data_IF_332964976784
#
_entry.id   IF_332964976784
#
_cell.length_a   1.000
_cell.length_b   1.000
_cell.length_c   1.000
_cell.angle_alpha   90.00
_cell.angle_beta   90.00
_cell.angle_gamma   90.00
#
_symmetry.space_group_name_H-M   'P 1'
#
loop_
_entity.id
_entity.type
_entity.pdbx_description
1 polymer ?
#
# COMPACT_ATOMS: atom_id res chain seq x y z
N UNK A 1 -7.72 -0.54 24.04
CA UNK A 1 -7.37 1.00 23.71
C UNK A 1 -7.11 0.82 22.63
N UNK A 2 -7.40 2.18 22.33
CA UNK A 2 -7.27 2.35 20.79
C UNK A 2 -5.90 4.10 21.19
N UNK A 3 -5.42 3.57 20.09
CA UNK A 3 -3.70 4.44 19.74
C UNK A 3 -3.86 5.14 18.82
N UNK A 4 -4.13 6.38 19.08
CA UNK A 4 -3.48 6.94 17.88
C UNK A 4 -2.51 8.51 17.98
N UNK A 5 -1.97 8.70 17.11
CA UNK A 5 -0.60 9.82 16.77
C UNK A 5 -1.21 11.14 17.76
N UNK A 6 0.07 11.35 18.66
CA UNK A 6 -0.09 12.25 19.46
C UNK A 6 -0.02 13.87 18.39
N UNK A 7 -0.65 15.18 18.86
CA UNK A 7 -0.64 16.12 18.04
C UNK A 7 0.90 16.68 18.16
N UNK A 8 1.79 16.33 18.89
CA UNK A 8 3.03 16.50 18.56
C UNK A 8 3.93 15.99 17.62
N UNK A 9 3.48 14.31 17.73
CA UNK A 9 3.98 13.45 16.38
C UNK A 9 3.90 13.97 15.40
N UNK A 10 2.37 14.07 15.17
CA UNK A 10 1.05 15.17 14.18
C UNK A 10 3.02 16.03 13.24
N UNK A 11 2.84 17.12 14.32
CA UNK A 11 3.37 18.46 14.38
C UNK A 11 5.25 18.44 14.06
N UNK A 12 6.36 17.08 14.21
CA UNK A 12 7.27 16.63 14.02
C UNK A 12 7.55 16.19 12.75
N UNK A 13 6.62 15.36 12.35
CA UNK A 13 6.30 14.88 10.98
C UNK A 13 6.08 15.88 9.99
N UNK A 14 5.09 16.49 10.18
CA UNK A 14 5.06 18.22 8.89
C UNK A 14 6.31 18.84 9.47
N UNK A 15 6.89 19.26 10.18
CA UNK A 15 7.91 20.03 10.13
C UNK A 15 9.54 19.05 9.45
N UNK A 16 9.18 17.46 9.85
CA UNK A 16 10.09 16.82 8.59
C UNK A 16 9.91 17.12 7.26
N UNK A 17 8.44 16.48 6.54
CA UNK A 17 8.10 16.65 5.80
C UNK A 17 8.29 18.29 4.86
N UNK A 18 8.21 19.22 5.71
CA UNK A 18 8.38 20.76 5.23
C UNK A 18 9.75 21.26 4.89
N UNK A 19 10.60 20.56 5.78
CA UNK A 19 12.34 20.91 5.95
C UNK A 19 12.53 19.94 5.01
N UNK A 20 12.15 18.73 4.37
CA UNK A 20 12.79 17.98 3.22
C UNK A 20 11.96 18.79 1.45
N UNK A 21 10.94 19.78 1.96
CA UNK A 21 10.59 20.53 0.93
C UNK A 21 11.17 21.74 0.55
N UNK A 22 11.32 22.14 1.65
CA UNK A 22 12.59 23.63 1.62
C UNK A 22 13.85 23.42 1.40
N UNK A 23 14.76 22.30 1.90
CA UNK A 23 16.04 21.88 1.50
C UNK A 23 15.85 21.76 -0.10
N UNK A 24 14.90 21.07 -0.45
CA UNK A 24 14.78 20.18 -2.03
C UNK A 24 13.85 21.48 -3.00
N UNK A 25 14.34 22.51 -3.06
CA UNK A 25 13.69 23.63 -3.69
C UNK A 25 13.28 23.48 -5.14
N UNK A 26 14.52 23.07 -5.64
CA UNK A 26 15.54 23.02 -6.99
C UNK A 26 15.31 21.61 -7.67
N UNK A 27 15.27 20.51 -6.76
CA UNK A 27 15.26 19.25 -7.66
C UNK A 27 14.44 18.85 -8.70
N UNK A 28 14.25 17.47 -9.16
CA UNK A 28 13.29 16.96 -10.01
C UNK A 28 12.19 16.18 -8.66
N UNK A 29 11.44 16.52 -9.25
CA UNK A 29 10.06 15.95 -8.90
C UNK A 29 10.04 14.88 -8.37
N UNK A 30 10.57 13.77 -9.41
CA UNK A 30 10.50 12.44 -8.74
C UNK A 30 11.66 11.81 -7.62
N UNK A 31 12.88 13.07 -7.54
CA UNK A 31 14.06 12.25 -5.94
C UNK A 31 12.86 13.20 -4.93
N UNK A 32 12.16 14.45 -5.07
CA UNK A 32 11.20 14.93 -3.94
C UNK A 32 10.09 13.15 -3.69
N UNK A 33 9.57 12.86 -4.72
CA UNK A 33 8.79 12.09 -3.86
C UNK A 33 9.56 10.82 -3.60
N UNK A 34 10.53 10.86 -4.17
CA UNK A 34 11.11 8.84 -3.39
C UNK A 34 11.34 9.71 -1.56
N UNK A 35 11.79 10.64 -1.61
CA UNK A 35 12.52 11.55 -0.21
C UNK A 35 11.16 11.29 0.54
N UNK A 36 10.49 11.95 0.12
CA UNK A 36 8.85 11.66 0.82
C UNK A 36 8.24 10.91 1.03
N UNK A 37 7.91 9.49 -0.01
CA UNK A 37 7.53 8.35 0.00
C UNK A 37 8.37 7.35 1.08
N UNK A 38 9.30 7.74 1.26
CA UNK A 38 10.52 6.89 1.94
C UNK A 38 9.57 7.27 3.86
N UNK A 39 9.48 8.99 4.01
CA UNK A 39 8.90 9.20 5.26
C UNK A 39 7.38 8.87 5.33
N UNK A 40 6.44 8.87 4.51
CA UNK A 40 5.23 8.69 4.55
C UNK A 40 5.17 7.32 4.93
N UNK A 41 5.81 6.59 4.00
CA UNK A 41 6.35 4.76 4.39
C UNK A 41 6.34 4.40 5.67
N UNK A 42 7.47 4.83 6.36
CA UNK A 42 7.71 4.91 7.94
C UNK A 42 6.69 5.57 9.03
N UNK A 43 6.40 6.29 8.50
CA UNK A 43 5.32 7.15 9.50
C UNK A 43 3.57 5.94 9.35
N UNK A 44 3.83 6.10 8.20
CA UNK A 44 2.38 5.53 7.71
C UNK A 44 2.08 3.91 8.31
N UNK A 45 3.30 3.32 8.12
CA UNK A 45 3.67 1.71 8.58
C UNK A 45 3.21 1.79 10.28
N UNK A 46 3.90 2.93 10.62
CA UNK A 46 3.72 2.36 12.29
C UNK A 46 2.47 2.92 12.86
N UNK A 47 2.12 3.72 12.41
CA UNK A 47 0.35 4.44 13.27
C UNK A 47 -0.89 3.87 12.04
N UNK A 48 -0.73 3.18 11.46
CA UNK A 48 -1.66 2.10 10.38
C UNK A 48 -2.94 1.55 11.27
N UNK A 49 -2.11 0.50 12.17
CA UNK A 49 -2.65 -0.22 13.49
C UNK A 49 -3.79 0.52 14.19
N UNK A 50 -3.62 1.75 14.25
CA UNK A 50 -3.94 3.25 15.64
C UNK A 50 -5.56 3.76 15.01
N UNK A 51 -6.54 4.16 15.93
CA UNK A 51 -7.56 5.46 15.03
C UNK A 51 -6.71 6.38 14.62
N UNK A 52 -6.27 6.20 13.59
CA UNK A 52 -5.37 7.43 12.56
C UNK A 52 -6.44 8.14 11.36
N UNK A 53 -7.58 7.60 10.92
CA UNK A 53 -8.19 8.28 9.95
C UNK A 53 -8.35 9.79 9.69
N UNK A 54 -8.40 10.45 10.75
CA UNK A 54 -8.66 11.82 10.50
C UNK A 54 -7.13 12.35 10.82
N UNK A 55 -6.25 11.95 11.54
CA UNK A 55 -4.89 12.59 11.77
C UNK A 55 -4.52 12.15 10.14
N UNK A 56 -4.51 11.05 9.32
CA UNK A 56 -3.90 10.96 7.91
C UNK A 56 -4.59 12.13 6.92
N UNK A 57 -5.83 12.16 7.05
CA UNK A 57 -6.55 13.30 6.15
C UNK A 57 -5.97 14.67 6.45
N UNK A 58 -5.73 14.68 7.70
CA UNK A 58 -5.18 15.92 7.86
C UNK A 58 -3.59 16.47 7.85
N UNK A 59 -3.07 15.37 7.66
CA UNK A 59 -1.67 15.89 7.05
C UNK A 59 -1.49 15.62 5.76
N UNK A 60 -2.11 14.31 4.63
CA UNK A 60 -2.17 14.41 3.43
C UNK A 60 -2.92 15.79 3.07
N UNK A 61 -3.43 16.27 3.81
CA UNK A 61 -4.09 17.74 3.15
C UNK A 61 -2.85 18.87 3.42
N UNK A 62 -2.34 18.87 4.58
CA UNK A 62 -0.61 19.70 4.82
C UNK A 62 0.22 19.42 3.91
N UNK A 63 0.70 18.23 3.42
CA UNK A 63 1.38 17.83 2.47
C UNK A 63 1.26 18.46 1.19
N UNK A 64 -0.17 17.98 0.78
CA UNK A 64 -0.53 18.85 -0.23
C UNK A 64 -0.86 20.19 -0.52
N UNK A 65 -0.87 21.05 0.52
CA UNK A 65 -0.60 22.60 0.50
C UNK A 65 0.92 22.35 0.30
N UNK A 66 1.46 21.91 0.89
CA UNK A 66 3.31 22.15 1.09
C UNK A 66 3.78 21.77 -0.47
N UNK A 67 3.35 21.07 -1.18
CA UNK A 67 3.69 20.53 -2.41
C UNK A 67 3.27 21.73 -3.10
N UNK A 68 1.89 22.17 -3.07
CA UNK A 68 1.33 23.15 -4.11
C UNK A 68 2.32 24.76 -4.07
N UNK A 69 2.36 24.84 -2.66
CA UNK A 69 3.61 25.89 -2.67
C UNK A 69 5.24 25.94 -3.20
N UNK A 70 5.74 24.72 -3.07
CA UNK A 70 6.93 24.28 -3.74
C UNK A 70 6.34 24.15 -5.50
N UNK A 71 5.55 24.19 -6.06
CA UNK A 71 4.80 24.19 -7.30
C UNK A 71 4.86 25.68 -7.61
N UNK A 72 4.27 26.62 -6.77
CA UNK A 72 3.68 27.64 -7.30
C UNK A 72 5.08 28.60 -7.13
N UNK A 73 6.11 28.12 -6.41
CA UNK A 73 7.44 29.04 -6.26
C UNK A 73 8.13 28.87 -7.26
N UNK A 74 8.07 27.90 -7.89
CA UNK A 74 8.75 27.01 -8.82
C UNK A 74 8.62 27.96 -10.30
N UNK A 75 7.43 28.03 -10.60
CA UNK A 75 6.68 28.42 -11.33
C UNK A 75 5.75 29.53 -11.67
N UNK A 76 6.49 30.98 -11.03
CA UNK A 76 5.62 32.10 -10.10
C UNK A 76 4.79 32.64 -11.57
N UNK A 77 5.34 32.39 -12.49
CA UNK A 77 4.58 33.38 -13.58
C UNK A 77 3.62 32.39 -14.41
N UNK A 78 3.66 31.19 -14.17
CA UNK A 78 2.27 29.99 -14.41
C UNK A 78 0.97 30.01 -13.91
N UNK A 79 0.09 29.51 -14.31
CA UNK A 79 -1.41 30.05 -13.58
C UNK A 79 -1.60 28.47 -13.07
N UNK A 80 -2.57 28.46 -12.32
CA UNK A 80 -2.68 27.17 -11.33
C UNK A 80 -2.89 25.93 -12.13
N UNK A 81 -4.10 26.31 -13.29
CA UNK A 81 -4.20 25.34 -14.04
C UNK A 81 -2.79 24.37 -14.54
N UNK A 82 -2.06 25.75 -15.12
CA UNK A 82 -0.73 24.62 -15.70
C UNK A 82 -0.22 24.27 -14.67
N UNK A 83 -0.05 24.58 -13.34
CA UNK A 83 1.01 23.80 -12.38
C UNK A 83 0.03 22.55 -11.86
N UNK A 84 -1.46 22.58 -12.00
CA UNK A 84 -1.96 21.40 -11.61
C UNK A 84 -1.16 20.23 -12.68
N UNK A 85 -1.86 20.70 -14.23
CA UNK A 85 -1.29 19.71 -15.22
C UNK A 85 0.02 19.40 -15.41
N UNK A 86 0.77 19.72 -15.03
CA UNK A 86 1.92 19.28 -14.85
C UNK A 86 2.67 18.96 -13.34
N UNK A 87 2.16 18.97 -12.40
CA UNK A 87 2.10 17.89 -11.39
C UNK A 87 1.18 16.78 -10.67
N UNK A 88 0.24 17.29 -11.24
CA UNK A 88 -0.97 16.41 -10.71
C UNK A 88 -1.69 15.72 -11.66
N UNK A 89 -2.05 14.42 -11.71
CA UNK A 89 -2.13 13.50 -12.68
C UNK A 89 -3.22 12.73 -12.08
N UNK A 90 -4.58 12.18 -13.22
CA UNK A 90 -5.35 11.18 -12.67
C UNK A 90 -4.49 9.83 -13.02
N UNK A 91 -4.69 9.23 -11.61
CA UNK A 91 -4.49 7.87 -11.26
C UNK A 91 -5.59 7.23 -10.89
N UNK A 92 -5.81 5.95 -11.30
CA UNK A 92 -6.93 5.32 -10.53
C UNK A 92 -7.85 5.67 -10.09
N UNK A 93 -8.57 7.03 -10.84
CA UNK A 93 -9.63 7.25 -10.51
C UNK A 93 -9.15 9.31 -9.71
N UNK A 94 -8.30 8.89 -8.82
CA UNK A 94 -8.16 10.17 -7.94
C UNK A 94 -7.01 11.19 -9.21
N UNK A 95 -7.86 12.51 -9.38
CA UNK A 95 -6.92 13.51 -10.07
C UNK A 95 -5.99 14.79 -9.68
N UNK A 96 -5.51 14.40 -8.14
CA UNK A 96 -4.72 15.04 -7.46
C UNK A 96 -3.93 14.46 -6.88
N UNK A 97 -3.72 13.89 -7.99
CA UNK A 97 -2.45 12.46 -7.51
C UNK A 97 -1.13 13.13 -7.93
N UNK A 98 0.17 13.37 -7.25
CA UNK A 98 1.43 14.01 -6.69
C UNK A 98 2.20 13.03 -7.52
N UNK A 99 2.47 13.45 -8.74
CA UNK A 99 3.46 12.18 -9.51
C UNK A 99 3.94 12.54 -10.78
N UNK A 100 5.01 12.18 -11.12
CA UNK A 100 5.92 12.38 -12.55
C UNK A 100 6.01 10.89 -13.03
N UNK A 101 5.91 10.92 -14.44
CA UNK A 101 6.71 10.38 -15.70
C UNK A 101 8.11 10.07 -15.77
N UNK A 102 8.32 9.22 -15.90
CA UNK A 102 9.98 9.15 -16.65
C UNK A 102 10.31 7.62 -17.09
N UNK A 103 11.19 8.22 -18.32
CA UNK A 103 11.90 6.62 -18.73
C UNK A 103 13.03 6.22 -18.07
N UNK A 104 12.12 4.67 -17.62
CA UNK A 104 13.80 3.78 -17.51
C UNK A 104 15.03 3.98 -17.86
N UNK A 105 15.91 3.31 -18.07
CA UNK A 105 17.19 2.96 -18.44
C UNK A 105 16.78 1.96 -19.38
N UNK A 106 15.86 0.90 -19.54
CA UNK A 106 15.46 0.14 -20.19
C UNK A 106 14.62 0.93 -21.57
N UNK A 107 14.12 1.82 -21.92
CA UNK A 107 13.08 2.85 -22.46
C UNK A 107 11.65 2.55 -22.16
N UNK A 108 11.64 1.68 -21.05
CA UNK A 108 9.82 1.72 -21.03
C UNK A 108 9.58 3.15 -19.70
N UNK A 109 8.58 3.31 -19.98
CA UNK A 109 8.04 4.60 -19.22
C UNK A 109 7.58 3.92 -17.92
N UNK A 110 8.04 4.62 -16.85
CA UNK A 110 7.50 4.40 -15.31
C UNK A 110 6.72 5.42 -15.13
N UNK A 111 6.12 5.30 -13.81
CA UNK A 111 5.29 6.77 -13.10
C UNK A 111 5.31 6.52 -11.91
N UNK A 112 6.35 7.41 -11.25
CA UNK A 112 6.35 7.43 -9.60
C UNK A 112 5.55 8.40 -8.90
N UNK A 113 4.41 8.28 -7.85
CA UNK A 113 3.43 9.09 -7.18
C UNK A 113 3.74 8.81 -6.42
N UNK A 114 3.25 9.96 -5.34
CA UNK A 114 3.41 9.94 -4.00
C UNK A 114 2.19 9.57 -3.22
N UNK A 115 2.78 8.65 -2.10
CA UNK A 115 1.86 8.35 -1.18
C UNK A 115 1.11 8.93 -0.77
N UNK A 116 -0.33 8.48 -0.20
CA UNK A 116 -1.49 9.01 0.68
C UNK A 116 -1.54 8.34 1.41
N UNK A 117 -1.29 8.91 2.69
CA UNK A 117 -1.39 8.17 4.10
C UNK A 117 -3.06 7.32 4.05
N UNK A 118 -3.46 8.10 4.05
CA UNK A 118 -5.28 7.51 3.54
C UNK A 118 -5.49 6.39 2.60
N UNK A 119 -4.91 6.60 1.56
CA UNK A 119 -5.24 5.56 0.94
C UNK A 119 -4.18 4.09 0.70
N UNK A 120 -2.92 4.52 0.91
CA UNK A 120 -1.71 3.51 1.10
C UNK A 120 -1.44 2.69 2.56
N UNK A 121 -1.78 2.94 3.37
CA UNK A 121 -2.37 2.72 4.61
C UNK A 121 -3.72 2.90 5.13
N UNK A 122 -4.62 1.47 5.01
CA UNK A 122 -5.36 0.87 5.87
C UNK A 122 -5.60 1.09 6.64
N UNK A 123 -6.82 1.31 7.61
CA UNK A 123 -6.82 1.51 8.89
C UNK A 123 -7.19 -0.26 9.10
N UNK A 124 -6.21 -1.11 9.72
CA UNK A 124 -5.99 -2.33 10.28
C UNK A 124 -6.60 -2.37 11.44
N UNK A 125 -8.06 -2.71 11.76
CA UNK A 125 -8.65 -2.77 13.21
C UNK A 125 -8.26 -4.45 13.91
N UNK A 126 -7.87 -4.11 15.11
CA UNK A 126 -7.71 -5.49 16.21
C UNK A 126 -9.34 -5.45 16.55
N UNK A 127 -9.52 -7.04 15.71
CA UNK A 127 -11.19 -7.39 16.69
C UNK A 127 -10.57 -8.12 17.78
N UNK A 128 -11.20 -7.79 18.80
CA UNK A 128 -10.78 -8.60 20.01
C UNK A 128 -11.17 -10.02 19.70
N UNK A 129 -10.99 -10.91 20.78
CA UNK A 129 -11.24 -12.07 20.70
C UNK A 129 -12.55 -11.92 21.73
N UNK A 130 -13.88 -12.60 21.58
CA UNK A 130 -14.69 -12.44 22.27
C UNK A 130 -14.50 -13.02 23.59
N UNK A 131 -14.35 -12.50 24.75
CA UNK A 131 -14.30 -13.30 26.44
C UNK A 131 -14.35 -14.85 26.20
N UNK A 132 -15.53 -15.13 25.65
CA UNK A 132 -16.20 -16.58 26.23
C UNK A 132 -15.29 -17.50 24.94
N UNK A 133 -14.89 -16.84 23.88
CA UNK A 133 -14.26 -17.73 22.88
C UNK A 133 -12.66 -18.46 23.07
N UNK A 134 -12.43 -19.61 23.34
CA UNK A 134 -11.48 -20.65 23.55
C UNK A 134 -10.98 -20.53 22.39
N UNK A 135 -9.68 -20.65 21.89
CA UNK A 135 -8.98 -20.96 20.51
C UNK A 135 -8.89 -22.80 20.59
N UNK A 136 -8.95 -23.47 21.50
CA UNK A 136 -9.22 -24.68 22.22
C UNK A 136 -9.98 -25.86 21.90
N UNK A 137 -11.21 -24.80 21.99
CA UNK A 137 -12.53 -25.77 22.38
C UNK A 137 -13.04 -25.90 20.82
N UNK A 138 -13.51 -27.09 20.76
CA UNK A 138 -14.20 -27.64 19.74
C UNK A 138 -15.61 -26.42 19.21
N UNK A 139 -16.54 -26.38 20.14
CA UNK A 139 -17.53 -24.97 19.17
C UNK A 139 -17.27 -24.11 18.91
N UNK A 140 -15.82 -23.35 19.90
CA UNK A 140 -15.38 -22.17 19.05
C UNK A 140 -14.92 -22.18 17.90
N UNK A 141 -14.75 -22.83 17.24
CA UNK A 141 -14.32 -23.57 15.67
C UNK A 141 -14.18 -22.62 14.64
N UNK A 142 -16.18 -22.61 14.12
CA UNK A 142 -16.69 -21.53 13.14
C UNK A 142 -16.57 -20.56 13.66
N UNK A 143 -16.25 -19.75 15.00
CA UNK A 143 -15.74 -18.56 14.99
C UNK A 143 -14.45 -18.11 14.80
N UNK A 144 -13.31 -18.51 15.37
CA UNK A 144 -11.98 -18.72 14.45
C UNK A 144 -12.19 -19.16 12.96
N UNK A 145 -12.21 -19.84 12.49
CA UNK A 145 -13.15 -19.74 11.21
C UNK A 145 -13.00 -17.90 10.61
N UNK A 146 -14.53 -17.79 10.85
CA UNK A 146 -14.68 -16.60 10.48
C UNK A 146 -13.93 -15.68 10.62
N UNK A 147 -13.08 -15.53 11.78
CA UNK A 147 -12.59 -14.44 12.04
C UNK A 147 -11.09 -14.52 11.21
N UNK A 148 -10.49 -15.32 10.86
CA UNK A 148 -8.95 -15.65 10.19
C UNK A 148 -9.88 -15.33 8.23
N UNK A 149 -10.84 -15.72 8.43
CA UNK A 149 -11.24 -15.24 6.20
C UNK A 149 -11.56 -13.59 6.49
N UNK A 150 -12.66 -12.79 7.44
CA UNK A 150 -12.34 -11.55 7.56
C UNK A 150 -10.64 -11.14 7.80
N UNK A 151 -10.32 -11.64 8.52
CA UNK A 151 -8.41 -10.64 8.37
C UNK A 151 -7.91 -11.20 6.94
N UNK A 152 -8.33 -12.24 6.28
CA UNK A 152 -7.21 -12.73 4.97
C UNK A 152 -8.19 -11.80 3.93
N UNK A 153 -9.76 -12.04 4.23
CA UNK A 153 -10.22 -10.83 2.75
C UNK A 153 -9.22 -9.82 3.12
N UNK A 154 -8.96 -8.68 3.97
CA UNK A 154 -8.87 -7.62 4.23
C UNK A 154 -7.09 -7.72 3.50
N UNK A 155 -6.61 -8.81 3.85
CA UNK A 155 -5.08 -9.08 3.43
C UNK A 155 -5.15 -8.78 1.64
N UNK A 156 -6.21 -9.75 1.17
CA UNK A 156 -6.00 -10.31 -0.30
C UNK A 156 -7.44 -8.53 -0.33
N UNK A 157 -7.16 -7.64 -0.32
CA UNK A 157 -7.31 -6.08 -0.54
C UNK A 157 -9.09 -6.25 -0.79
N UNK A 158 -9.67 -7.00 0.10
CA UNK A 158 -11.13 -7.09 -0.14
C UNK A 158 -11.50 -7.71 -1.56
N UNK A 159 -10.91 -8.67 -2.17
CA UNK A 159 -10.67 -9.55 -3.27
C UNK A 159 -11.92 -10.62 -2.52
N UNK A 160 -13.08 -10.84 -3.19
CA UNK A 160 -13.97 -11.87 -3.06
C UNK A 160 -13.62 -12.94 -3.59
N UNK A 161 -12.69 -13.29 -4.79
CA UNK A 161 -12.45 -13.75 -5.87
C UNK A 161 -10.79 -14.81 -5.72
N UNK A 162 -10.26 -13.96 -4.72
CA UNK A 162 -8.96 -14.25 -4.14
C UNK A 162 -9.14 -14.98 -2.99
N UNK A 163 -10.34 -14.79 -2.37
CA UNK A 163 -10.51 -15.84 -0.84
C UNK A 163 -11.14 -16.94 -1.40
N UNK A 164 -11.71 -16.91 -2.40
CA UNK A 164 -12.28 -17.77 -2.56
C UNK A 164 -11.30 -19.17 -3.52
N UNK A 165 -10.60 -18.19 -3.63
CA UNK A 165 -8.57 -19.11 -4.56
C UNK A 165 -8.34 -19.48 -3.21
N UNK A 166 -7.97 -18.97 -2.43
CA UNK A 166 -7.42 -19.48 -1.09
C UNK A 166 -7.53 -20.38 -0.37
N UNK A 167 -9.40 -20.26 -0.19
CA UNK A 167 -10.02 -21.08 0.14
C UNK A 167 -9.98 -22.47 -0.62
N UNK A 168 -10.10 -22.70 -1.52
CA UNK A 168 -9.98 -23.89 -2.70
C UNK A 168 -8.92 -24.40 -3.08
N UNK A 169 -7.66 -23.73 -2.30
CA UNK A 169 -6.42 -24.60 -2.32
C UNK A 169 -6.12 -24.74 -1.25
N UNK A 170 -6.74 -25.08 0.14
CA UNK A 170 -6.59 -25.41 1.26
C UNK A 170 -5.86 -24.54 2.12
N UNK A 171 -6.03 -23.23 1.37
CA UNK A 171 -5.27 -22.57 2.30
C UNK A 171 -3.72 -21.99 2.25
N UNK A 172 -3.17 -23.00 1.49
CA UNK A 172 -2.07 -23.54 1.76
C UNK A 172 -0.89 -23.13 0.08
N UNK A 173 0.07 -22.24 -0.19
CA UNK A 173 0.82 -22.43 -1.36
C UNK A 173 1.02 -23.70 -1.94
N UNK A 174 0.73 -23.62 -3.09
CA UNK A 174 0.83 -24.96 -3.86
C UNK A 174 2.14 -25.06 -4.56
N UNK A 175 3.27 -24.13 -3.92
CA UNK A 175 4.78 -24.71 -4.67
C UNK A 175 5.41 -25.06 -3.20
N UNK A 176 5.22 -23.95 -1.83
CA UNK A 176 5.77 -24.77 -1.08
C UNK A 176 4.98 -26.16 -0.11
N UNK A 177 3.80 -25.83 0.50
CA UNK A 177 3.00 -26.71 0.70
C UNK A 177 2.53 -25.54 2.16
N UNK A 178 3.27 -24.30 2.44
CA UNK A 178 3.13 -23.89 3.76
C UNK A 178 1.65 -23.06 3.69
N UNK A 179 1.19 -22.58 4.78
CA UNK A 179 0.21 -21.87 5.04
C UNK A 179 -0.06 -20.20 4.44
N UNK A 180 -0.84 -19.94 3.41
CA UNK A 180 -0.91 -18.10 3.25
C UNK A 180 -1.60 -17.75 4.10
N UNK A 181 -0.71 -17.25 5.00
CA UNK A 181 -1.24 -16.36 5.95
C UNK A 181 -1.28 -14.76 5.90
N UNK A 182 -1.19 -14.13 6.60
CA UNK A 182 -1.79 -12.19 6.85
C UNK A 182 -0.13 -11.53 6.87
N UNK A 183 1.16 -12.60 7.01
CA UNK A 183 1.95 -12.19 7.44
C UNK A 183 3.20 -12.15 6.53
N UNK A 184 2.75 -12.97 5.16
CA UNK A 184 3.52 -13.31 4.48
C UNK A 184 3.20 -12.72 2.91
N UNK A 185 4.13 -12.16 1.96
CA UNK A 185 3.40 -11.62 1.06
C UNK A 185 3.19 -12.64 -0.18
N UNK A 186 2.10 -12.04 -0.94
CA UNK A 186 1.30 -12.91 -1.72
C UNK A 186 1.66 -12.42 -3.20
N UNK A 187 1.29 -13.45 -4.02
CA UNK A 187 0.78 -12.98 -5.48
C UNK A 187 0.32 -13.88 -6.55
N UNK A 188 -0.43 -13.59 -7.39
CA UNK A 188 -1.01 -14.44 -8.11
C UNK A 188 -0.24 -14.87 -9.40
N UNK A 189 -0.17 -16.10 -9.29
CA UNK A 189 0.33 -16.75 -10.56
C UNK A 189 -0.43 -17.60 -11.35
N UNK A 190 -0.47 -17.01 -12.65
CA UNK A 190 -1.48 -17.93 -13.84
C UNK A 190 -0.72 -19.19 -14.33
N UNK A 191 -1.61 -20.06 -14.31
CA UNK A 191 -0.81 -21.40 -14.62
C UNK A 191 -2.13 -22.41 -15.65
N UNK A 192 -1.68 -23.42 -16.12
CA UNK A 192 -2.99 -23.79 -17.38
C UNK A 192 -2.40 -25.55 -16.37
N UNK A 193 -3.82 -25.35 -15.73
CA UNK A 193 -4.52 -26.88 -15.42
C UNK A 193 -5.42 -28.01 -16.31
N UNK A 194 -5.39 -28.34 -16.37
CA UNK A 194 -6.76 -29.48 -17.73
C UNK A 194 -6.61 -28.74 -18.95
N UNK A 195 -5.80 -27.91 -19.19
CA UNK A 195 -5.65 -27.60 -20.85
C UNK A 195 -6.31 -25.82 -20.27
N UNK A 196 -7.09 -25.46 -18.88
CA UNK A 196 -7.84 -24.50 -18.73
C UNK A 196 -6.79 -23.65 -18.10
N UNK A 197 -7.13 -22.05 -18.22
CA UNK A 197 -6.39 -21.33 -17.38
C UNK A 197 -6.97 -21.30 -16.41
N UNK A 198 -5.86 -21.14 -15.26
CA UNK A 198 -6.28 -20.54 -13.89
C UNK A 198 -5.31 -19.82 -13.30
N UNK A 199 -5.67 -19.41 -12.38
CA UNK A 199 -4.89 -18.46 -11.76
C UNK A 199 -4.57 -19.37 -10.12
N UNK A 200 -3.25 -19.14 -9.15
CA UNK A 200 -3.11 -19.68 -8.32
C UNK A 200 -2.50 -18.63 -7.23
N UNK A 201 -2.65 -18.26 -5.98
CA UNK A 201 -2.79 -17.93 -5.01
C UNK A 201 -1.14 -18.57 -4.28
N UNK A 202 -0.05 -17.50 -4.67
CA UNK A 202 1.74 -18.24 -3.87
C UNK A 202 2.11 -16.95 -2.83
N UNK A 203 3.05 -17.59 -2.43
CA UNK A 203 4.09 -16.43 -1.77
C UNK A 203 4.59 -15.85 -2.73
N UNK A 204 4.72 -14.69 -2.40
CA UNK A 204 5.86 -14.11 -3.42
C UNK A 204 7.36 -14.20 -4.00
N UNK A 205 7.84 -14.73 -2.66
CA UNK A 205 9.27 -15.58 -2.59
C UNK A 205 8.86 -16.52 -3.82
N UNK A 206 8.03 -17.42 -3.65
CA UNK A 206 8.12 -18.95 -3.95
C UNK A 206 7.86 -18.27 -5.99
N UNK A 207 6.70 -17.22 -6.19
CA UNK A 207 6.57 -16.60 -7.26
C UNK A 207 7.71 -15.73 -7.95
N UNK A 208 8.66 -15.62 -7.53
CA UNK A 208 9.66 -15.24 -8.01
C UNK A 208 10.88 -16.30 -8.55
N UNK A 209 10.64 -17.02 -7.60
CA UNK A 209 11.10 -18.41 -7.54
C UNK A 209 11.13 -19.09 -9.06
N UNK A 210 9.84 -19.39 -9.01
CA UNK A 210 9.19 -20.12 -10.31
C UNK A 210 9.56 -19.17 -10.96
N UNK A 211 9.50 -17.73 -11.59
CA UNK A 211 9.79 -17.13 -13.33
C UNK A 211 11.39 -16.98 -13.14
N UNK A 212 12.08 -17.45 -11.81
CA UNK A 212 13.53 -17.27 -12.00
C UNK A 212 14.09 -19.39 -13.03
N UNK A 213 13.24 -19.96 -12.57
CA UNK A 213 13.47 -21.19 -13.17
C UNK A 213 13.26 -21.46 -14.51
N UNK A 214 11.97 -20.67 -15.34
CA UNK A 214 11.27 -20.70 -16.31
C UNK A 214 12.20 -19.77 -16.87
N UNK A 215 13.11 -18.84 -16.66
CA UNK A 215 13.80 -18.15 -17.43
C UNK A 215 14.94 -19.20 -17.89
N UNK A 216 15.51 -19.81 -16.81
CA UNK A 216 17.01 -20.38 -17.25
C UNK A 216 16.25 -21.97 -18.23
N UNK A 217 15.45 -22.10 -18.66
CA UNK A 217 14.55 -23.49 -19.39
C UNK A 217 14.49 -23.01 -20.81
N UNK A 218 14.95 -21.63 -21.13
CA UNK A 218 14.79 -21.14 -22.33
C UNK A 218 16.58 -20.48 -23.09
#
# INVERSE_FOLDING_TARGET
ILTKPTKKSEKRFMENIRKVIKENKGCRQESLIRMLNSKIRGWGGYYQHGATRDSFHRIDHQIFLSLWQWAKRRHSKKGKRWIKDRYWHDIRGNKWTFASKFKKPNGKEDQLTLLSLTSSFPFLQYTQIKGDMNPFDADCRLYFYKRKKSKMLVTLKGRKSLLYLWEKQGRKCPICGEPIDTHKAWNVMPTVQNGKKCNLLVHDECFKLSRKSNRNKK
#
